data_IF_240558113487
#
_entry.id   IF_240558113487
#
_cell.length_a   1.000
_cell.length_b   1.000
_cell.length_c   1.000
_cell.angle_alpha   90.00
_cell.angle_beta   90.00
_cell.angle_gamma   90.00
#
_symmetry.space_group_name_H-M   'P 1'
#
loop_
_entity.id
_entity.type
_entity.pdbx_description
1 polymer ?
#
# COMPACT_ATOMS: atom_id res chain seq x y z
N UNK A 1 17.87 -0.87 11.03
CA UNK A 1 16.66 -1.05 11.58
C UNK A 1 15.70 0.08 10.54
N UNK A 2 16.01 1.17 10.66
CA UNK A 2 15.10 2.25 10.03
C UNK A 2 15.65 2.97 8.51
N UNK A 3 16.97 2.35 7.85
CA UNK A 3 17.36 2.41 6.87
C UNK A 3 16.53 1.88 5.47
N UNK A 4 15.95 1.03 6.24
CA UNK A 4 14.90 0.30 4.52
C UNK A 4 13.80 0.99 4.95
N UNK A 5 13.31 1.50 6.06
CA UNK A 5 11.58 1.63 6.17
C UNK A 5 11.21 2.79 5.02
N UNK A 6 12.70 3.98 4.44
CA UNK A 6 12.18 5.04 3.31
C UNK A 6 11.16 4.47 1.88
N UNK A 7 12.00 3.78 1.77
CA UNK A 7 11.33 2.60 0.79
C UNK A 7 10.09 2.55 0.89
N UNK A 8 9.33 2.08 1.87
CA UNK A 8 8.08 2.15 2.04
C UNK A 8 6.71 2.97 2.24
N UNK A 9 7.99 4.12 2.79
CA UNK A 9 6.82 5.34 2.93
C UNK A 9 7.15 6.50 1.45
N UNK A 10 7.88 5.85 0.65
CA UNK A 10 7.37 6.38 -0.71
C UNK A 10 6.03 6.61 -1.47
N UNK A 11 5.76 7.02 -2.10
CA UNK A 11 4.45 7.87 -2.45
C UNK A 11 4.54 6.79 -4.30
N UNK A 12 3.58 6.44 -4.41
CA UNK A 12 3.39 5.18 -5.64
C UNK A 12 3.24 6.47 -7.02
N UNK A 13 4.69 6.78 -7.54
CA UNK A 13 4.27 7.01 -8.63
C UNK A 13 4.81 6.29 -9.76
N UNK A 14 2.97 5.88 -10.87
CA UNK A 14 2.41 5.29 -11.58
C UNK A 14 3.55 5.05 -13.20
N UNK A 15 3.72 3.80 -13.62
CA UNK A 15 4.51 4.33 -14.54
C UNK A 15 4.41 5.14 -15.48
N UNK A 16 5.95 5.87 -15.78
CA UNK A 16 6.27 6.89 -16.25
C UNK A 16 6.07 6.36 -17.63
N UNK A 17 5.50 6.84 -18.52
CA UNK A 17 5.27 6.29 -20.09
C UNK A 17 6.47 6.87 -20.61
N UNK A 18 7.64 6.27 -21.26
CA UNK A 18 8.00 6.97 -22.06
C UNK A 18 7.40 7.00 -23.80
N UNK A 19 7.01 8.00 -24.50
CA UNK A 19 6.52 8.31 -25.44
C UNK A 19 7.82 7.53 -26.35
N UNK A 20 8.31 7.00 -26.74
CA UNK A 20 9.00 6.58 -28.37
C UNK A 20 7.81 6.87 -29.09
N UNK A 21 7.79 7.77 -29.94
CA UNK A 21 7.69 8.69 -31.19
C UNK A 21 8.64 7.88 -31.87
N UNK A 22 8.44 6.96 -32.48
CA UNK A 22 9.33 6.21 -33.96
C UNK A 22 7.64 5.45 -34.73
N UNK A 23 8.56 6.55 -35.56
CA UNK A 23 7.51 6.40 -37.19
C UNK A 23 7.61 5.14 -37.81
N UNK A 24 6.76 4.88 -38.72
CA UNK A 24 6.83 4.61 -40.05
C UNK A 24 6.09 2.99 -40.84
N UNK A 25 4.93 3.35 -41.06
CA UNK A 25 4.74 2.74 -42.15
C UNK A 25 5.17 3.13 -43.80
N UNK A 26 5.72 1.44 -43.97
CA UNK A 26 5.79 1.79 -45.77
C UNK A 26 5.05 0.28 -46.15
N UNK A 27 4.02 0.38 -46.82
CA UNK A 27 3.43 -0.89 -47.45
C UNK A 27 3.64 -0.53 -48.71
N UNK A 28 4.14 -1.18 -49.89
CA UNK A 28 4.38 -1.23 -51.09
C UNK A 28 3.28 -2.26 -51.86
N UNK A 29 2.91 -2.06 -52.47
CA UNK A 29 2.34 -3.55 -53.95
C UNK A 29 1.26 -4.52 -53.10
N UNK A 30 0.29 -4.80 -54.17
CA UNK A 30 0.12 -5.69 -54.97
C UNK A 30 -1.26 -6.50 -54.66
N UNK A 31 -1.84 -6.47 -56.03
CA UNK A 31 -3.44 -6.50 -56.64
C UNK A 31 -3.70 -8.14 -56.25
N UNK A 32 -5.22 -8.03 -55.60
CA UNK A 32 -5.95 -9.11 -56.33
C UNK A 32 -7.52 -8.87 -55.51
N UNK A 33 -8.79 -8.78 -56.65
CA UNK A 33 -10.10 -8.70 -55.95
C UNK A 33 -10.45 -9.95 -54.96
N UNK A 34 -11.41 -10.00 -53.79
CA UNK A 34 -12.22 -10.75 -53.49
C UNK A 34 -13.78 -10.08 -52.90
N UNK A 35 -14.39 -10.51 -52.72
CA UNK A 35 -15.85 -9.94 -52.52
C UNK A 35 -15.45 -9.18 -50.81
N UNK A 36 -16.36 -8.21 -50.39
CA UNK A 36 -15.93 -7.47 -49.17
C UNK A 36 -17.01 -7.81 -48.42
N UNK A 37 -16.87 -9.05 -47.10
CA UNK A 37 -17.74 -8.98 -46.12
C UNK A 37 -16.44 -7.91 -45.03
N UNK A 38 -16.16 -6.94 -45.32
CA UNK A 38 -15.99 -5.64 -44.31
C UNK A 38 -16.19 -6.05 -42.94
N UNK A 39 -15.41 -6.65 -41.44
CA UNK A 39 -15.13 -6.61 -40.75
C UNK A 39 -15.37 -4.94 -40.37
N UNK A 40 -16.24 -4.22 -39.88
CA UNK A 40 -15.73 -3.02 -39.30
C UNK A 40 -14.19 -2.62 -38.73
N UNK A 41 -13.14 -1.94 -39.56
CA UNK A 41 -12.00 -2.20 -39.01
C UNK A 41 -11.74 -1.58 -37.60
N UNK A 42 -13.09 -0.82 -37.07
CA UNK A 42 -13.31 -0.06 -36.16
C UNK A 42 -13.81 -1.02 -34.70
N UNK A 43 -14.56 -1.60 -35.30
CA UNK A 43 -14.73 -2.94 -34.34
C UNK A 43 -13.79 -3.82 -33.94
N UNK A 44 -12.46 -3.84 -34.62
CA UNK A 44 -11.76 -4.63 -34.25
C UNK A 44 -10.44 -3.51 -33.21
N UNK A 45 -10.43 -2.66 -33.77
CA UNK A 45 -9.89 -1.90 -32.99
C UNK A 45 -10.31 -1.04 -32.01
N UNK A 46 -11.19 -1.01 -31.66
CA UNK A 46 -12.12 -1.15 -30.05
C UNK A 46 -11.97 -2.32 -29.66
N UNK A 47 -12.27 -3.49 -30.24
CA UNK A 47 -11.81 -4.99 -29.29
C UNK A 47 -9.96 -4.64 -28.82
N UNK A 48 -9.34 -4.40 -29.63
CA UNK A 48 -7.98 -4.16 -29.64
C UNK A 48 -7.37 -3.34 -28.73
N UNK A 49 -8.06 -2.02 -28.29
CA UNK A 49 -8.03 -0.83 -27.06
C UNK A 49 -9.23 -1.65 -25.93
N UNK A 50 -10.03 -1.80 -26.10
CA UNK A 50 -10.67 -2.72 -24.83
C UNK A 50 -9.65 -3.59 -23.98
N UNK A 51 -8.84 -4.26 -25.11
CA UNK A 51 -8.07 -5.06 -24.49
C UNK A 51 -6.92 -4.59 -24.14
N UNK A 52 -6.36 -3.34 -24.60
CA UNK A 52 -5.03 -2.72 -24.30
C UNK A 52 -5.19 -1.91 -22.54
N UNK A 53 -6.71 -1.52 -22.34
CA UNK A 53 -6.89 -0.71 -21.28
C UNK A 53 -7.45 -1.93 -20.38
N UNK A 54 -7.87 -3.18 -21.10
CA UNK A 54 -8.03 -4.07 -19.73
C UNK A 54 -6.61 -4.53 -19.15
N UNK A 55 -5.92 -4.79 -19.87
CA UNK A 55 -4.38 -5.49 -19.65
C UNK A 55 -3.94 -3.80 -18.52
N UNK A 56 -3.82 -2.90 -19.15
CA UNK A 56 -3.11 -2.01 -18.59
C UNK A 56 -3.93 -1.55 -17.31
N UNK A 57 -4.82 -1.89 -16.79
CA UNK A 57 -6.06 -1.46 -15.40
C UNK A 57 -5.02 -3.02 -15.18
N UNK A 58 -5.20 -3.97 -15.74
CA UNK A 58 -4.74 -5.50 -14.71
C UNK A 58 -3.44 -5.05 -13.92
N UNK A 59 -2.23 -4.11 -15.06
CA UNK A 59 -0.91 -4.53 -14.57
C UNK A 59 -1.04 -3.36 -13.59
N UNK A 60 -1.34 -2.32 -13.58
CA UNK A 60 -1.56 -1.23 -12.84
C UNK A 60 -2.22 -1.33 -11.11
N UNK A 61 -3.14 -2.69 -11.41
CA UNK A 61 -3.82 -3.50 -9.98
C UNK A 61 -2.68 -4.36 -9.59
N UNK A 62 -2.03 -4.96 -10.53
CA UNK A 62 -0.56 -5.75 -10.21
C UNK A 62 0.36 -5.30 -9.33
N UNK A 63 0.65 -3.96 -9.88
CA UNK A 63 1.61 -3.18 -9.36
C UNK A 63 1.08 -2.62 -8.08
N UNK A 64 0.07 -1.52 -7.91
CA UNK A 64 -0.68 -1.11 -6.58
C UNK A 64 -0.36 -2.74 -5.71
N UNK A 65 -0.74 -3.60 -5.96
CA UNK A 65 -0.71 -4.92 -4.95
C UNK A 65 0.98 -5.06 -4.18
N UNK A 66 1.77 -5.52 -5.62
CA UNK A 66 3.53 -5.29 -5.15
C UNK A 66 3.69 -4.34 -4.41
N UNK A 67 2.86 -2.60 -3.73
CA UNK A 67 3.31 -1.72 -3.52
C UNK A 67 2.52 -1.97 -1.97
N UNK A 68 1.54 -2.90 -1.65
CA UNK A 68 0.48 -2.57 -0.51
C UNK A 68 0.98 -3.52 -0.12
N UNK A 69 1.41 -4.67 -0.20
CA UNK A 69 1.37 -6.33 -0.04
C UNK A 69 2.26 -6.13 1.32
N UNK A 70 3.78 -5.32 0.73
CA UNK A 70 4.97 -5.24 1.99
C UNK A 70 4.49 -4.54 2.97
N UNK A 71 4.10 -3.19 2.59
CA UNK A 71 3.55 -2.47 3.63
C UNK A 71 1.90 -3.15 4.82
N UNK A 72 1.47 -3.70 4.45
CA UNK A 72 0.54 -4.55 5.17
C UNK A 72 1.12 -5.59 6.02
N UNK A 73 1.90 -6.20 5.12
CA UNK A 73 2.67 -7.42 5.86
C UNK A 73 3.64 -6.88 6.85
N UNK A 74 4.00 -5.73 7.03
CA UNK A 74 4.70 -4.98 8.01
C UNK A 74 3.93 -4.57 9.13
N UNK A 75 2.73 -3.86 8.74
CA UNK A 75 1.52 -3.87 9.58
C UNK A 75 0.85 -4.76 11.18
N UNK A 76 0.58 -5.79 10.12
CA UNK A 76 0.19 -7.13 10.84
C UNK A 76 1.46 -7.21 11.53
N UNK A 77 2.91 -7.67 11.13
CA UNK A 77 3.64 -8.65 11.96
C UNK A 77 4.05 -7.25 13.33
N UNK A 78 4.19 -6.00 12.73
CA UNK A 78 4.38 -5.40 14.20
C UNK A 78 3.54 -5.31 15.26
N UNK A 79 2.10 -4.80 14.43
CA UNK A 79 1.33 -4.91 15.60
C UNK A 79 1.04 -6.26 16.28
N UNK A 80 0.79 -7.69 15.71
CA UNK A 80 0.52 -8.58 16.42
C UNK A 80 1.96 -8.66 17.43
N UNK A 81 3.09 -8.57 17.16
CA UNK A 81 4.33 -8.68 18.21
C UNK A 81 4.35 -7.54 19.59
N UNK A 82 3.19 -5.88 19.42
CA UNK A 82 3.50 -5.64 20.10
C UNK A 82 2.14 -5.16 21.17
N UNK A 83 1.24 -5.97 20.77
CA UNK A 83 0.21 -6.18 20.93
C UNK A 83 0.00 -7.34 22.17
N UNK A 84 0.69 -8.62 21.99
CA UNK A 84 1.18 -9.24 22.65
C UNK A 84 2.97 -9.30 23.40
N UNK A 85 3.57 -9.22 23.26
CA UNK A 85 4.52 -9.01 23.91
C UNK A 85 4.26 -7.70 24.99
N UNK A 86 3.39 -6.38 25.08
CA UNK A 86 2.68 -5.25 25.77
C UNK A 86 2.52 -6.48 27.06
N UNK A 87 1.25 -6.98 26.55
CA UNK A 87 0.56 -7.89 27.25
C UNK A 87 1.16 -8.57 28.72
N UNK A 88 2.20 -9.59 27.47
CA UNK A 88 3.26 -10.51 28.46
C UNK A 88 4.37 -9.24 29.31
N UNK A 89 5.09 -8.30 28.76
CA UNK A 89 5.54 -7.65 29.83
C UNK A 89 4.73 -7.44 30.62
N UNK A 90 3.26 -6.90 30.72
CA UNK A 90 2.46 -5.96 32.06
C UNK A 90 2.29 -7.42 33.02
N UNK A 91 1.99 -8.71 32.05
CA UNK A 91 2.24 -9.99 32.87
C UNK A 91 3.31 -10.28 33.58
N UNK A 92 4.10 -10.20 33.01
CA UNK A 92 5.71 -10.64 33.58
C UNK A 92 6.10 -9.62 34.82
N UNK A 93 5.62 -7.91 34.67
CA UNK A 93 5.91 -7.08 35.78
C UNK A 93 5.26 -7.29 36.68
N UNK A 94 3.89 -7.72 36.77
CA UNK A 94 3.19 -8.39 37.98
C UNK A 94 3.90 -9.09 38.88
N UNK A 95 4.84 -10.29 38.15
CA UNK A 95 4.64 -11.41 38.69
C UNK A 95 6.14 -11.25 39.65
N UNK A 96 6.93 -10.24 38.82
CA UNK A 96 8.13 -9.72 39.58
C UNK A 96 7.70 -9.13 41.04
N UNK A 97 6.88 -8.31 40.78
CA UNK A 97 6.68 -7.33 41.82
C UNK A 97 7.44 -6.19 42.62
N UNK A 98 8.66 -6.04 41.46
CA UNK A 98 9.79 -4.89 41.90
C UNK A 98 9.02 -3.48 41.45
N UNK A 99 9.00 -2.48 42.38
CA UNK A 99 8.70 -1.06 42.15
C UNK A 99 9.41 -0.57 41.75
N UNK A 100 10.98 -0.89 41.39
CA UNK A 100 11.90 -0.21 40.33
C UNK A 100 11.95 -0.85 39.56
N UNK A 101 11.03 -1.69 38.47
CA UNK A 101 11.15 -1.94 37.43
C UNK A 101 10.63 -1.50 36.57
N UNK A 102 11.03 -0.78 35.60
CA UNK A 102 10.92 0.05 34.06
C UNK A 102 10.76 -0.91 33.24
N UNK A 103 9.75 -1.27 32.70
CA UNK A 103 9.27 -1.64 31.45
C UNK A 103 10.05 -0.93 30.38
N UNK A 104 10.72 -2.05 29.50
CA UNK A 104 11.22 -1.84 28.41
C UNK A 104 10.26 -1.03 27.90
N UNK A 105 10.34 0.08 26.48
CA UNK A 105 9.49 0.05 25.97
C UNK A 105 9.58 -0.52 23.96
N UNK A 106 8.65 -1.07 23.45
CA UNK A 106 8.46 -2.06 22.26
C UNK A 106 9.26 -0.78 21.36
N UNK A 107 8.69 -0.42 21.26
CA UNK A 107 8.77 0.84 20.32
C UNK A 107 9.02 2.29 20.53
N UNK A 108 9.60 2.79 19.81
CA UNK A 108 9.68 4.31 20.55
C UNK A 108 8.68 5.15 19.09
N UNK A 109 8.92 6.44 19.55
CA UNK A 109 7.91 7.62 19.08
C UNK A 109 8.45 7.29 17.44
N UNK A 110 9.35 7.87 17.25
CA UNK A 110 9.65 7.63 15.61
C UNK A 110 9.26 6.61 14.72
N UNK A 111 9.06 5.21 15.33
CA UNK A 111 8.63 4.11 14.87
C UNK A 111 6.89 3.57 14.65
N UNK A 112 6.63 4.33 16.07
CA UNK A 112 5.36 4.74 15.70
C UNK A 112 4.78 5.71 14.61
N UNK A 113 5.62 6.81 14.72
CA UNK A 113 5.14 7.92 13.61
C UNK A 113 5.16 7.26 12.29
N UNK A 114 5.94 6.52 11.83
CA UNK A 114 6.74 5.94 10.59
C UNK A 114 5.45 4.71 10.27
N UNK A 115 4.90 3.72 11.60
CA UNK A 115 4.00 3.07 11.38
C UNK A 115 2.78 3.95 10.92
N UNK A 116 2.20 4.77 11.64
CA UNK A 116 1.14 6.06 11.31
C UNK A 116 1.26 6.01 9.42
N UNK A 117 2.65 7.26 9.86
CA UNK A 117 2.93 6.98 8.22
C UNK A 117 2.31 6.20 6.55
N UNK A 118 2.87 4.75 7.68
CA UNK A 118 2.58 3.72 6.31
C UNK A 118 1.29 3.28 6.15
N UNK A 119 0.40 3.49 7.06
CA UNK A 119 -0.93 3.39 7.46
C UNK A 119 -1.63 4.19 6.45
N UNK A 120 -1.35 5.52 6.94
CA UNK A 120 -1.63 6.72 5.88
C UNK A 120 -1.74 6.03 4.34
N UNK A 121 -0.35 5.73 3.95
CA UNK A 121 -0.26 5.90 2.41
C UNK A 121 -1.09 4.75 2.17
N UNK A 122 -0.90 3.49 3.35
CA UNK A 122 -2.89 2.33 2.39
C UNK A 122 -3.76 3.56 2.40
N UNK A 123 -3.75 3.75 3.37
CA UNK A 123 -5.89 4.54 3.03
C UNK A 123 -5.67 5.42 1.41
N UNK A 124 -4.13 6.03 1.64
CA UNK A 124 -4.37 6.83 0.43
C UNK A 124 -4.60 6.37 -0.95
N UNK A 125 -3.46 5.09 -0.83
CA UNK A 125 -3.73 4.19 -2.67
C UNK A 125 -5.28 3.45 -2.34
N UNK A 126 -5.89 3.10 -1.43
CA UNK A 126 -6.74 2.58 -1.56
C UNK A 126 -8.19 3.31 -1.46
N UNK A 127 -8.56 4.68 -0.93
CA UNK A 127 -9.44 4.99 -1.46
C UNK A 127 -10.89 5.06 -0.65
N UNK A 128 -10.60 3.93 0.31
CA UNK A 128 -11.71 3.31 1.11
C UNK A 128 -12.30 2.54 -0.09
N UNK A 129 -11.33 1.80 -0.60
CA UNK A 129 -11.90 0.49 -1.89
C UNK A 129 -12.20 -0.82 -0.51
N UNK A 130 -13.33 -1.55 -0.61
CA UNK A 130 -13.13 -2.68 0.09
C UNK A 130 -12.23 -4.04 0.27
N UNK A 131 -11.29 -3.75 -0.29
CA UNK A 131 -10.21 -4.89 -0.27
C UNK A 131 -8.66 -4.17 -0.21
N UNK A 132 -8.52 -2.84 0.21
CA UNK A 132 -7.46 -2.26 0.98
C UNK A 132 -8.04 -1.95 2.79
N UNK A 133 -9.00 -2.11 2.79
CA UNK A 133 -10.00 -2.42 4.38
C UNK A 133 -9.86 -3.66 4.74
N UNK A 134 -9.96 -4.66 3.68
CA UNK A 134 -9.69 -5.69 4.39
C UNK A 134 -8.37 -6.36 4.70
N UNK A 135 -7.16 -5.77 4.02
CA UNK A 135 -5.96 -5.91 4.64
C UNK A 135 -5.73 -6.38 6.06
N UNK A 136 -5.16 -7.47 6.67
CA UNK A 136 -5.29 -7.83 8.01
C UNK A 136 -4.10 -6.92 8.39
N UNK A 137 -3.16 -6.75 7.59
CA UNK A 137 -2.30 -5.56 9.17
C UNK A 137 -3.12 -4.49 8.90
N UNK A 138 -3.40 -3.34 7.87
CA UNK A 138 -3.93 -2.27 8.38
C UNK A 138 -5.47 -2.32 9.87
N UNK A 139 -6.06 -3.17 9.40
CA UNK A 139 -6.82 -3.80 10.51
C UNK A 139 -6.45 -3.98 11.72
N UNK A 140 -5.22 -5.01 12.41
CA UNK A 140 -4.24 -5.02 13.24
C UNK A 140 -3.87 -3.82 13.71
N UNK A 141 -3.60 -3.38 12.93
CA UNK A 141 -2.77 -1.64 12.97
C UNK A 141 -4.04 -0.79 13.92
N UNK A 142 -5.38 -0.71 13.27
CA UNK A 142 -6.27 0.02 13.90
C UNK A 142 -7.16 -0.72 15.32
N UNK A 143 -7.13 -1.54 15.25
CA UNK A 143 -7.44 -2.62 16.35
C UNK A 143 -6.57 -2.92 17.41
N UNK A 144 -5.20 -3.33 17.30
CA UNK A 144 -4.36 -3.67 18.42
C UNK A 144 -3.03 -2.69 18.40
N UNK A 145 -2.66 -1.93 17.45
CA UNK A 145 -1.34 -1.06 17.79
C UNK A 145 -1.79 0.44 18.28
N UNK A 146 -2.65 1.14 17.22
CA UNK A 146 -3.35 2.68 17.68
C UNK A 146 -3.86 2.61 19.28
N UNK A 147 -4.79 1.65 19.72
CA UNK A 147 -4.99 1.83 21.12
C UNK A 147 -3.62 1.99 21.94
N UNK A 148 -2.74 1.36 21.84
CA UNK A 148 -1.58 0.69 22.61
C UNK A 148 -0.16 2.07 22.42
N UNK A 149 -0.64 2.86 21.19
CA UNK A 149 0.50 3.76 21.12
C UNK A 149 0.23 5.20 22.26
N UNK A 150 1.04 5.38 22.80
CA UNK A 150 0.90 6.53 24.12
C UNK A 150 0.99 8.29 22.77
N UNK A 151 0.11 8.48 22.25
CA UNK A 151 -0.54 9.57 21.27
C UNK A 151 -0.19 11.14 22.21
N UNK A 152 0.31 11.27 22.96
CA UNK A 152 0.63 12.59 23.86
C UNK A 152 2.07 13.46 24.09
N UNK A 153 2.67 12.11 23.03
CA UNK A 153 3.89 12.50 22.55
C UNK A 153 4.00 13.32 21.72
N UNK A 154 4.37 14.70 21.55
CA UNK A 154 4.29 15.59 19.99
C UNK A 154 4.66 15.57 18.67
N UNK A 155 5.60 14.84 19.00
CA UNK A 155 5.92 13.95 17.32
C UNK A 155 5.01 13.10 16.54
N UNK A 156 3.89 12.72 17.59
CA UNK A 156 2.96 12.15 17.01
C UNK A 156 1.52 12.63 16.64
N UNK A 157 1.36 13.67 16.96
CA UNK A 157 0.20 14.50 16.64
C UNK A 157 0.42 14.75 14.83
N UNK A 158 1.50 15.07 14.07
CA UNK A 158 1.35 15.24 12.81
C UNK A 158 0.46 13.87 12.03
N UNK A 159 1.31 12.73 12.66
CA UNK A 159 0.53 11.71 11.87
C UNK A 159 -0.79 11.09 12.39
N UNK A 160 -1.28 11.68 13.30
CA UNK A 160 -2.08 10.98 13.92
C UNK A 160 -4.02 11.98 13.21
N UNK A 161 -3.10 13.28 13.12
CA UNK A 161 -3.87 14.30 12.41
C UNK A 161 -4.10 13.87 11.16
N UNK A 162 -2.96 13.19 10.59
CA UNK A 162 -3.10 12.96 9.04
C UNK A 162 -4.10 11.66 8.60
N UNK A 163 -3.94 10.53 9.80
CA UNK A 163 -4.46 9.26 10.07
C UNK A 163 -6.09 9.61 10.04
N UNK A 164 -6.21 10.45 11.04
CA UNK A 164 -7.87 10.90 11.39
C UNK A 164 -8.53 11.27 10.30
N UNK A 165 -8.00 12.35 9.59
CA UNK A 165 -8.40 12.99 8.33
C UNK A 165 -9.01 12.20 7.31
N UNK A 166 -8.93 10.85 7.47
CA UNK A 166 -8.80 9.53 6.48
C UNK A 166 -9.74 8.38 7.22
N UNK A 167 -10.17 8.83 8.38
CA UNK A 167 -10.78 8.12 8.55
C UNK A 167 -12.37 8.68 8.19
#
# INVERSE_FOLDING_TARGET
MITASERLTRAFAGPKHEILSGTSYKHSRGSNRSPSIVPDENSVSRLIDNRKNKVQVGDEHRQASEYRWPRDTLLSVISIFVHFSTKSLKELAKLINDPQLHLPELLDAKCHSRLADIAHILLKLGGYDPITMSYRGLQNYFQKLLPCTNWTHETLRPPLNNLLRRM
#
